data_IF_292853641985
#
_entry.id   IF_292853641985
#
_cell.length_a   1.000
_cell.length_b   1.000
_cell.length_c   1.000
_cell.angle_alpha   90.00
_cell.angle_beta   90.00
_cell.angle_gamma   90.00
#
_symmetry.space_group_name_H-M   'P 1'
#
loop_
_entity.id
_entity.type
_entity.pdbx_description
1 polymer ?
#
# COMPACT_ATOMS: atom_id res chain seq x y z
N UNK A 1 -5.26 47.52 -40.64
CA UNK A 1 -5.13 46.56 -39.39
C UNK A 1 -4.91 47.48 -38.18
N UNK A 2 -6.00 47.62 -37.32
CA UNK A 2 -5.95 48.11 -36.08
C UNK A 2 -5.44 47.01 -34.78
N UNK A 3 -4.65 46.83 -34.27
CA UNK A 3 -5.26 47.07 -32.84
C UNK A 3 -4.15 46.97 -31.68
N UNK A 4 -3.25 47.86 -31.13
CA UNK A 4 -2.35 47.53 -30.27
C UNK A 4 -3.29 47.82 -28.82
N UNK A 5 -3.18 46.15 -28.36
CA UNK A 5 -3.85 46.22 -26.61
C UNK A 5 -3.71 44.74 -26.56
N UNK A 6 -2.23 44.01 -26.03
CA UNK A 6 -2.54 44.37 -24.29
C UNK A 6 -0.98 44.17 -24.00
N UNK A 7 0.11 44.66 -24.11
CA UNK A 7 0.90 44.73 -23.00
C UNK A 7 0.33 44.77 -21.74
N UNK A 8 1.06 44.09 -20.57
CA UNK A 8 0.59 44.61 -19.37
C UNK A 8 -0.29 43.57 -18.38
N UNK A 9 0.28 43.00 -17.43
CA UNK A 9 1.38 43.22 -16.30
C UNK A 9 1.05 41.92 -15.73
N UNK A 10 2.47 41.85 -14.74
CA UNK A 10 2.33 41.83 -13.33
C UNK A 10 1.50 39.95 -13.01
N UNK A 11 2.83 39.04 -12.68
CA UNK A 11 3.38 39.04 -11.37
C UNK A 11 2.03 38.11 -10.39
N UNK A 12 1.76 36.92 -10.27
CA UNK A 12 1.62 36.36 -9.28
C UNK A 12 1.82 34.78 -9.54
N UNK A 13 2.97 34.06 -9.22
CA UNK A 13 3.66 34.06 -8.20
C UNK A 13 2.55 34.12 -6.65
N UNK A 14 1.91 33.05 -6.44
CA UNK A 14 1.12 32.46 -5.52
C UNK A 14 1.24 30.94 -5.77
N UNK A 15 1.65 30.39 -4.55
CA UNK A 15 1.85 29.08 -3.85
C UNK A 15 0.78 27.85 -4.32
N UNK A 16 1.05 26.91 -4.50
CA UNK A 16 0.18 25.51 -4.14
C UNK A 16 1.71 24.54 -4.00
N UNK A 17 2.53 24.81 -3.06
CA UNK A 17 3.16 23.88 -2.65
C UNK A 17 2.38 22.32 -2.20
N UNK A 18 1.36 21.74 -2.78
CA UNK A 18 0.44 20.64 -2.21
C UNK A 18 1.47 19.50 -1.44
N UNK A 19 1.91 19.91 -0.39
CA UNK A 19 2.42 18.92 0.79
C UNK A 19 1.47 18.19 0.61
N UNK A 20 1.05 17.06 -0.03
CA UNK A 20 -0.10 15.57 0.71
C UNK A 20 1.26 14.98 1.46
N UNK A 21 0.46 15.58 2.24
CA UNK A 21 1.71 14.61 3.92
C UNK A 21 0.24 13.40 3.64
N UNK A 22 1.15 12.29 3.24
CA UNK A 22 0.23 10.54 3.02
C UNK A 22 0.43 10.58 3.90
N UNK A 23 -0.51 10.39 4.92
CA UNK A 23 -0.82 9.47 6.33
C UNK A 23 -0.73 8.57 5.13
N UNK A 24 0.30 7.41 5.71
CA UNK A 24 0.12 5.87 4.95
C UNK A 24 -1.51 5.47 5.60
N UNK A 25 -2.54 5.50 5.14
CA UNK A 25 -3.78 5.37 5.81
C UNK A 25 -3.60 3.56 5.28
N UNK A 26 -3.09 3.18 6.65
CA UNK A 26 -3.39 1.54 6.43
C UNK A 26 -4.68 1.67 6.43
N UNK A 27 -5.77 1.66 5.56
CA UNK A 27 -6.79 1.33 4.81
C UNK A 27 -6.70 0.10 4.83
N UNK A 28 -6.27 -1.13 5.46
CA UNK A 28 -6.65 -2.41 5.59
C UNK A 28 -7.77 -3.02 4.89
N UNK A 29 -8.32 -4.23 4.19
CA UNK A 29 -9.17 -4.49 3.53
C UNK A 29 -10.40 -5.32 4.20
N UNK A 30 -11.61 -4.44 3.91
CA UNK A 30 -13.21 -5.32 4.94
C UNK A 30 -13.14 -6.61 5.25
N UNK A 31 -13.50 -7.19 6.07
CA UNK A 31 -13.68 -8.48 5.96
C UNK A 31 -14.15 -9.42 4.98
N UNK A 32 -14.97 -8.92 4.53
CA UNK A 32 -15.33 -9.73 3.18
C UNK A 32 -14.33 -9.35 1.78
N UNK A 33 -13.26 -8.17 1.34
CA UNK A 33 -12.65 -8.54 0.79
C UNK A 33 -10.95 -9.25 1.38
N UNK A 34 -11.36 -9.42 2.34
CA UNK A 34 -9.70 -10.23 3.37
C UNK A 34 -10.04 -11.31 3.04
N UNK A 35 -11.47 -11.65 3.20
CA UNK A 35 -11.99 -12.61 3.17
C UNK A 35 -11.78 -13.66 1.78
N UNK A 36 -12.18 -12.88 0.42
CA UNK A 36 -12.06 -13.29 -0.59
C UNK A 36 -11.15 -13.04 -1.13
N UNK A 37 -9.94 -12.37 -0.62
CA UNK A 37 -8.25 -12.62 -1.10
C UNK A 37 -7.79 -14.10 -0.32
N UNK A 38 -7.77 -14.02 0.99
CA UNK A 38 -7.44 -15.23 1.73
C UNK A 38 -7.96 -16.96 0.66
N UNK A 39 -9.41 -17.00 0.72
CA UNK A 39 -9.57 -17.58 -0.06
C UNK A 39 -8.86 -18.34 -1.40
N UNK A 40 -8.62 -17.36 -2.05
CA UNK A 40 -7.83 -17.11 -3.26
C UNK A 40 -6.26 -17.95 -3.11
N UNK A 41 -5.86 -17.30 -2.43
CA UNK A 41 -4.47 -17.36 -1.29
C UNK A 41 -4.80 -19.46 -1.30
N UNK A 42 -4.99 -19.64 -0.36
CA UNK A 42 -5.48 -20.98 0.35
C UNK A 42 -6.16 -22.08 -0.78
N UNK A 43 -6.86 -21.60 -2.12
CA UNK A 43 -6.77 -22.33 -3.30
C UNK A 43 -5.69 -22.59 -4.19
N UNK A 44 -4.77 -21.64 -4.46
CA UNK A 44 -3.20 -21.47 -4.84
C UNK A 44 -2.32 -22.11 -3.90
N UNK A 45 -2.38 -21.99 -3.22
CA UNK A 45 -1.55 -22.92 -2.02
C UNK A 45 -1.61 -24.43 -1.47
N UNK A 46 -2.98 -25.11 -2.15
CA UNK A 46 -3.60 -26.25 -2.26
C UNK A 46 -4.08 -26.27 -0.51
N UNK A 47 -4.63 -25.30 -0.03
CA UNK A 47 -5.53 -25.51 1.37
C UNK A 47 -4.45 -26.51 2.42
N UNK A 48 -5.64 -26.90 3.38
CA UNK A 48 -4.80 -27.62 4.42
C UNK A 48 -3.95 -28.56 4.25
N UNK A 49 -4.36 -29.24 2.96
CA UNK A 49 -3.02 -29.92 2.45
C UNK A 49 -1.97 -29.31 2.20
N UNK A 50 -1.63 -28.63 1.58
CA UNK A 50 -0.42 -27.09 1.21
C UNK A 50 -0.83 -26.87 2.36
N UNK A 51 0.79 -25.64 2.51
CA UNK A 51 1.17 -25.04 3.65
C UNK A 51 0.24 -24.31 4.48
N UNK A 52 -1.41 -24.07 4.15
CA UNK A 52 -1.78 -23.18 4.72
C UNK A 52 -3.15 -23.60 5.43
N UNK A 53 -3.13 -23.95 6.35
CA UNK A 53 -3.75 -24.74 7.13
C UNK A 53 -4.74 -23.04 7.83
N UNK A 54 -5.70 -23.40 8.83
CA UNK A 54 -6.69 -22.59 8.95
C UNK A 54 -5.43 -21.37 9.99
N UNK A 55 -4.65 -21.88 10.84
CA UNK A 55 -3.54 -21.30 11.62
C UNK A 55 -3.68 -20.09 10.41
N UNK A 56 -2.90 -20.03 9.58
CA UNK A 56 -2.66 -19.51 8.21
C UNK A 56 -3.26 -18.94 7.42
N UNK A 57 -4.58 -19.53 8.11
CA UNK A 57 -5.56 -18.62 6.94
C UNK A 57 -6.03 -17.72 7.83
N UNK A 58 -5.76 -17.73 9.45
CA UNK A 58 -6.33 -16.59 10.55
C UNK A 58 -5.80 -15.64 9.96
N UNK A 59 -4.28 -15.82 10.26
CA UNK A 59 -2.66 -15.09 9.98
C UNK A 59 -3.17 -14.07 8.70
N UNK A 60 -3.60 -14.84 7.38
CA UNK A 60 -3.67 -14.10 6.40
C UNK A 60 -5.02 -12.94 6.67
N UNK A 61 -6.12 -13.34 7.15
CA UNK A 61 -7.02 -12.47 7.27
C UNK A 61 -6.51 -11.25 8.04
N UNK A 62 -6.26 -11.35 9.18
CA UNK A 62 -5.18 -10.30 10.13
C UNK A 62 -4.38 -9.16 9.02
N UNK A 63 -3.89 -9.86 8.80
CA UNK A 63 -2.64 -9.29 8.01
C UNK A 63 -3.33 -8.23 6.77
N UNK A 64 -4.20 -8.76 6.42
CA UNK A 64 -4.99 -7.40 5.15
C UNK A 64 -6.25 -7.07 5.54
N UNK A 65 -6.93 -7.02 6.72
CA UNK A 65 -7.45 -6.42 7.56
C UNK A 65 -6.72 -5.26 7.88
N UNK A 66 -5.45 -5.43 8.36
CA UNK A 66 -4.78 -4.17 9.26
C UNK A 66 -3.39 -3.48 7.87
N UNK A 67 -3.04 -4.55 7.53
CA UNK A 67 -2.73 -3.28 6.15
C UNK A 67 -3.04 -3.82 4.44
N UNK A 68 -4.04 -4.01 4.41
CA UNK A 68 -4.33 -4.20 3.02
C UNK A 68 -3.54 -5.14 1.69
N UNK A 69 -3.42 -3.75 0.99
CA UNK A 69 -2.05 -4.64 0.22
C UNK A 69 -0.81 -4.53 0.40
N UNK A 70 -0.96 -3.83 1.40
CA UNK A 70 0.81 -3.73 1.78
C UNK A 70 0.97 -5.08 2.76
N UNK A 71 0.36 -5.83 2.48
CA UNK A 71 0.74 -7.17 2.78
C UNK A 71 1.96 -8.12 2.40
N UNK A 72 3.50 -8.19 3.38
CA UNK A 72 4.15 -8.78 2.70
C UNK A 72 3.95 -10.17 2.82
N UNK A 73 4.26 -11.47 1.79
CA UNK A 73 3.50 -12.59 1.74
C UNK A 73 5.17 -13.39 1.96
N UNK A 74 5.95 -13.91 3.08
CA UNK A 74 6.82 -14.92 3.02
C UNK A 74 6.45 -16.14 2.74
N UNK A 75 6.57 -16.35 1.15
CA UNK A 75 6.50 -17.76 1.14
C UNK A 75 7.37 -18.85 1.62
N UNK A 76 6.34 -19.68 2.16
CA UNK A 76 7.47 -20.93 2.96
C UNK A 76 6.16 -22.06 3.40
N UNK A 77 7.08 -22.78 4.08
CA UNK A 77 5.78 -24.26 4.68
C UNK A 77 5.59 -24.18 6.24
N UNK A 78 4.97 -23.36 6.93
CA UNK A 78 3.71 -22.82 6.69
C UNK A 78 4.11 -21.02 5.94
N UNK A 79 2.99 -20.83 5.19
CA UNK A 79 3.52 -19.62 4.55
C UNK A 79 3.06 -18.18 5.49
N UNK A 80 3.78 -16.94 5.58
CA UNK A 80 3.52 -16.27 6.77
C UNK A 80 3.17 -14.92 6.23
N UNK A 81 2.65 -14.28 6.87
CA UNK A 81 1.98 -12.88 6.40
C UNK A 81 2.05 -11.57 7.94
N UNK A 82 2.55 -10.41 7.10
CA UNK A 82 3.27 -9.75 7.44
C UNK A 82 3.01 -8.48 7.29
N UNK A 83 2.47 -7.06 8.29
CA UNK A 83 2.29 -5.91 8.13
C UNK A 83 4.07 -5.31 8.01
N UNK A 84 4.28 -4.60 7.11
CA UNK A 84 5.03 -3.09 6.61
C UNK A 84 5.09 -2.78 8.07
N UNK A 85 6.19 -2.78 9.12
CA UNK A 85 6.39 -1.84 10.19
C UNK A 85 6.65 -0.54 9.89
N UNK A 86 6.54 0.60 9.72
CA UNK A 86 6.56 2.08 9.77
C UNK A 86 8.57 1.87 10.16
N UNK A 87 9.70 1.51 9.12
CA UNK A 87 10.73 1.09 9.83
C UNK A 87 11.88 1.06 8.43
N UNK A 88 11.45 1.25 7.27
CA UNK A 88 12.72 1.67 6.15
C UNK A 88 12.66 3.42 6.01
N UNK A 89 12.92 3.92 7.26
CA UNK A 89 13.39 5.39 6.86
C UNK A 89 14.92 5.15 6.60
N UNK A 90 15.29 5.55 5.25
CA UNK A 90 16.47 6.12 4.42
C UNK A 90 17.21 4.91 4.26
N UNK A 91 17.01 4.57 2.62
CA UNK A 91 18.42 4.42 1.74
C UNK A 91 18.61 5.89 1.27
N UNK A 92 19.37 6.68 3.00
CA UNK A 92 20.79 7.70 2.30
C UNK A 92 21.64 7.22 2.08
N UNK A 93 21.54 7.17 0.27
CA UNK A 93 22.99 7.36 -0.25
C UNK A 93 23.24 8.65 -0.68
N UNK A 94 23.93 9.05 0.46
CA UNK A 94 25.31 10.57 0.33
C UNK A 94 26.04 10.13 -0.55
N UNK A 95 25.95 10.68 -1.37
CA UNK A 95 27.27 10.66 -2.62
C UNK A 95 28.21 11.54 -2.38
N UNK A 96 29.18 10.83 -1.95
CA UNK A 96 30.60 11.92 -1.95
C UNK A 96 31.13 11.97 -2.84
#
# INVERSE_FOLDING_TARGET
MTSIRSILRVLAALSATTTILGLAACSGFSEEEATNRCDQEREARGGEMGCFGALQYDECLTAYQDCGQDVDVVDGCPVQYLCPTDGEEEAETTEE
#
